data_IF_753536198132
#
_entry.id   IF_753536198132
#
_cell.length_a   1.000
_cell.length_b   1.000
_cell.length_c   1.000
_cell.angle_alpha   90.00
_cell.angle_beta   90.00
_cell.angle_gamma   90.00
#
_symmetry.space_group_name_H-M   'P 1'
#
loop_
_entity.id
_entity.type
_entity.pdbx_description
1 polymer ?
#
# COMPACT_ATOMS: atom_id res chain seq x y z
N UNK A 1 -4.22 -26.34 0.52
CA UNK A 1 -3.53 -27.01 -0.07
C UNK A 1 -3.18 -26.27 -1.29
N UNK A 2 -3.99 -25.38 -2.15
CA UNK A 2 -3.54 -24.91 -3.19
C UNK A 2 -3.05 -23.51 -2.64
N UNK A 3 -3.60 -22.70 -1.76
CA UNK A 3 -2.45 -21.52 -0.93
C UNK A 3 -1.02 -21.53 -0.73
N UNK A 4 -0.94 -22.09 -0.51
CA UNK A 4 0.35 -23.45 -0.14
C UNK A 4 1.50 -23.09 -1.11
N UNK A 5 0.85 -24.39 -2.28
CA UNK A 5 1.63 -24.74 -3.43
C UNK A 5 1.88 -23.48 -3.99
N UNK A 6 1.01 -22.31 -4.11
CA UNK A 6 1.23 -21.15 -5.05
C UNK A 6 1.92 -20.05 -4.41
N UNK A 7 2.01 -20.27 -2.92
CA UNK A 7 3.19 -19.38 -2.13
C UNK A 7 4.38 -19.95 -2.54
N UNK A 8 5.01 -21.74 -2.54
CA UNK A 8 6.00 -22.49 -3.02
C UNK A 8 6.31 -21.96 -4.02
N UNK A 9 5.62 -21.89 -4.77
CA UNK A 9 5.72 -21.71 -6.65
C UNK A 9 6.48 -20.17 -6.64
N UNK A 10 5.72 -19.26 -6.06
CA UNK A 10 5.74 -17.93 -5.83
C UNK A 10 7.27 -17.59 -5.34
N UNK A 11 7.82 -18.50 -4.60
CA UNK A 11 8.99 -18.01 -3.87
C UNK A 11 10.03 -18.39 -4.44
N UNK A 12 9.91 -19.40 -5.36
CA UNK A 12 11.03 -19.72 -6.42
C UNK A 12 11.63 -18.74 -7.07
N UNK A 13 10.57 -18.18 -8.14
CA UNK A 13 10.14 -17.82 -9.13
C UNK A 13 10.09 -16.02 -8.79
N UNK A 14 10.38 -15.52 -7.66
CA UNK A 14 9.89 -13.90 -7.23
C UNK A 14 10.57 -12.79 -7.92
N UNK A 15 12.15 -13.42 -8.15
CA UNK A 15 13.14 -12.27 -8.88
C UNK A 15 12.60 -12.32 -10.61
N UNK A 16 11.82 -12.91 -11.10
CA UNK A 16 11.06 -13.22 -12.12
C UNK A 16 10.02 -11.68 -12.33
N UNK A 17 9.05 -11.28 -10.80
CA UNK A 17 8.09 -10.92 -10.66
C UNK A 17 8.13 -9.47 -11.16
N UNK A 18 7.41 -8.40 -11.65
CA UNK A 18 7.80 -7.23 -12.01
C UNK A 18 6.74 -6.39 -10.90
N UNK A 19 6.28 -5.54 -10.47
CA UNK A 19 5.62 -4.34 -9.57
C UNK A 19 4.20 -5.22 -9.25
N UNK A 20 3.72 -5.03 -10.49
CA UNK A 20 2.27 -5.43 -10.74
C UNK A 20 1.86 -7.13 -10.50
N UNK A 21 2.97 -8.12 -10.80
CA UNK A 21 3.00 -9.43 -10.09
C UNK A 21 3.03 -9.31 -8.61
N UNK A 22 4.20 -8.60 -8.22
CA UNK A 22 4.23 -8.37 -6.39
C UNK A 22 3.07 -8.02 -6.31
N UNK A 23 2.70 -7.08 -6.61
CA UNK A 23 1.37 -6.25 -5.88
C UNK A 23 0.35 -7.28 -5.86
N UNK A 24 0.06 -7.76 -7.00
CA UNK A 24 -1.11 -8.38 -6.82
C UNK A 24 -0.96 -10.14 -6.34
N UNK A 25 0.22 -10.15 -5.91
CA UNK A 25 0.30 -11.78 -5.37
C UNK A 25 -0.02 -10.97 -4.07
N UNK A 26 0.67 -9.74 -2.79
CA UNK A 26 0.45 -9.25 -1.64
C UNK A 26 -1.19 -8.93 -1.52
N UNK A 27 -1.81 -8.45 -2.84
CA UNK A 27 -3.41 -8.45 -2.64
C UNK A 27 -3.96 -9.15 -2.52
N UNK A 28 -3.84 -10.72 -3.27
CA UNK A 28 -4.41 -11.57 -3.24
C UNK A 28 -4.76 -12.43 -1.67
N UNK A 29 -3.31 -12.57 -1.61
CA UNK A 29 -2.77 -13.01 -0.11
C UNK A 29 -3.99 -12.23 0.85
N UNK A 30 -3.75 -11.37 1.15
CA UNK A 30 -4.34 -10.24 1.90
C UNK A 30 -5.95 -10.00 1.85
N UNK A 31 -6.42 -10.17 0.61
CA UNK A 31 -7.88 -10.13 0.86
C UNK A 31 -8.48 -11.32 0.94
N UNK A 32 -7.71 -12.39 0.85
CA UNK A 32 -7.76 -13.85 1.44
C UNK A 32 -8.09 -14.03 3.04
N UNK A 33 -7.44 -13.16 3.72
CA UNK A 33 -7.22 -13.01 5.43
C UNK A 33 -5.48 -14.36 5.24
N UNK A 34 -4.69 -14.78 4.16
CA UNK A 34 -4.34 -15.81 4.40
C UNK A 34 -2.78 -15.00 4.62
N UNK A 35 -2.32 -15.34 5.67
CA UNK A 35 -0.85 -14.44 6.11
C UNK A 35 0.06 -15.84 5.75
N UNK A 36 1.08 -15.58 4.95
CA UNK A 36 2.33 -16.63 4.66
C UNK A 36 3.14 -16.16 5.13
N UNK A 37 3.89 -15.99 6.32
CA UNK A 37 4.94 -14.86 6.70
C UNK A 37 6.61 -15.43 5.73
N UNK A 38 6.31 -16.36 5.03
CA UNK A 38 8.11 -16.41 4.15
C UNK A 38 7.77 -16.01 2.75
N UNK A 39 6.50 -16.06 2.61
CA UNK A 39 6.41 -15.42 1.39
C UNK A 39 5.85 -13.62 1.47
N UNK A 40 5.45 -12.99 2.41
CA UNK A 40 5.81 -11.75 2.67
C UNK A 40 6.64 -11.33 2.71
N UNK A 41 7.93 -11.66 3.50
CA UNK A 41 9.26 -12.13 3.52
C UNK A 41 10.08 -11.47 2.36
N UNK A 42 9.49 -12.48 1.33
CA UNK A 42 10.46 -12.57 0.05
C UNK A 42 9.48 -12.11 -1.35
N UNK A 43 8.21 -11.35 -0.60
CA UNK A 43 7.53 -10.44 -1.25
C UNK A 43 8.42 -8.98 -1.28
N UNK A 44 8.32 -8.46 0.30
CA UNK A 44 8.99 -7.61 0.75
C UNK A 44 10.08 -6.96 0.26
N UNK A 45 11.07 -8.12 0.32
CA UNK A 45 12.53 -7.60 -0.12
C UNK A 45 12.47 -7.27 -1.55
N UNK A 46 11.82 -8.30 -2.54
CA UNK A 46 11.66 -8.05 -4.06
C UNK A 46 11.14 -7.07 -4.44
N UNK A 47 10.38 -6.27 -3.52
CA UNK A 47 9.65 -4.72 -3.92
C UNK A 47 10.51 -3.66 -3.01
N UNK A 48 11.37 -3.67 -2.36
CA UNK A 48 12.13 -3.10 -1.80
C UNK A 48 13.35 -2.56 -2.88
N UNK A 49 13.59 -3.99 -3.39
CA UNK A 49 14.78 -3.78 -4.65
C UNK A 49 14.30 -3.30 -5.84
N UNK A 50 12.49 -3.33 -6.06
CA UNK A 50 11.98 -2.85 -7.28
C UNK A 50 11.27 -1.43 -7.23
N UNK A 51 11.21 -1.24 -6.09
CA UNK A 51 10.22 0.05 -6.01
C UNK A 51 10.02 1.63 -6.83
N UNK A 52 11.28 1.69 -7.07
CA UNK A 52 11.56 2.37 -8.11
C UNK A 52 10.37 2.58 -9.54
N UNK A 53 10.21 1.20 -9.41
CA UNK A 53 9.34 0.70 -11.09
C UNK A 53 7.98 0.85 -10.36
N UNK A 54 7.43 1.50 -8.62
CA UNK A 54 6.21 0.97 -8.50
C UNK A 54 5.50 1.92 -9.49
N UNK A 55 4.26 2.26 -10.13
CA UNK A 55 3.43 3.05 -10.07
C UNK A 55 2.50 3.21 -8.70
N UNK A 56 1.77 4.44 -8.63
CA UNK A 56 0.61 4.88 -7.58
C UNK A 56 -0.37 3.55 -6.83
N UNK A 57 -0.63 3.30 -8.45
CA UNK A 57 -1.63 1.55 -7.61
C UNK A 57 -0.94 0.94 -7.15
N UNK A 58 0.16 0.50 -7.68
CA UNK A 58 1.36 -0.39 -7.22
C UNK A 58 1.33 -0.08 -5.41
N UNK A 59 2.20 1.21 -5.24
CA UNK A 59 2.33 1.44 -4.12
C UNK A 59 0.98 1.01 -2.87
N UNK A 60 -0.32 1.74 -3.10
CA UNK A 60 -1.43 1.75 -2.19
C UNK A 60 -2.00 0.61 -2.00
N UNK A 61 -1.63 -0.20 -3.14
CA UNK A 61 -2.31 -1.72 -2.95
C UNK A 61 -0.56 -2.72 -1.96
N UNK A 62 0.03 -2.45 -1.84
CA UNK A 62 1.28 -2.83 -1.27
C UNK A 62 1.18 -2.35 0.39
N UNK A 63 0.47 -0.99 0.38
CA UNK A 63 0.45 -0.40 1.84
C UNK A 63 -0.69 -1.04 2.31
N UNK A 64 -2.08 -1.06 1.43
CA UNK A 64 -3.45 -1.68 2.15
C UNK A 64 -2.55 -3.34 2.35
N UNK A 65 -2.09 -3.73 2.08
CA UNK A 65 -2.10 -5.72 1.66
C UNK A 65 -1.38 -6.02 3.31
N UNK A 66 -0.11 -5.08 3.14
CA UNK A 66 0.91 -5.18 4.22
C UNK A 66 -0.11 -4.77 5.70
N UNK A 67 -0.41 -3.88 5.64
CA UNK A 67 -1.00 -3.09 6.99
C UNK A 67 -2.62 -4.18 7.53
N UNK A 68 -2.99 -4.74 6.29
CA UNK A 68 -4.74 -5.39 6.46
C UNK A 68 -4.60 -6.98 7.17
N UNK A 69 -3.51 -7.50 6.67
CA UNK A 69 -2.70 -8.36 7.24
C UNK A 69 -1.81 -8.43 8.54
N UNK A 70 -1.63 -7.44 9.03
CA UNK A 70 -0.40 -7.28 10.40
C UNK A 70 0.72 -7.86 9.91
N UNK A 71 1.43 -7.45 8.79
CA UNK A 71 2.43 -8.06 8.35
C UNK A 71 3.73 -7.07 8.86
N UNK A 72 4.38 -7.29 9.90
CA UNK A 72 5.26 -6.45 10.36
C UNK A 72 6.78 -6.58 9.21
N UNK A 73 6.63 -5.18 8.88
CA UNK A 73 7.67 -5.14 7.35
C UNK A 73 8.57 -3.52 7.84
N UNK A 74 8.99 -3.04 8.89
CA UNK A 74 8.65 -1.74 8.65
C UNK A 74 9.72 -0.72 7.66
N UNK A 75 11.13 -1.19 7.10
CA UNK A 75 11.14 -0.64 5.99
C UNK A 75 10.86 -0.74 5.50
N UNK A 76 9.78 -1.90 4.50
CA UNK A 76 8.99 -1.82 3.39
C UNK A 76 7.93 -0.78 3.80
N UNK A 77 7.62 -0.47 4.55
CA UNK A 77 6.32 0.28 4.74
C UNK A 77 6.56 2.13 5.34
N UNK A 78 8.18 2.15 5.69
CA UNK A 78 8.71 3.38 5.49
C UNK A 78 8.97 3.98 3.93
N UNK A 79 9.42 2.54 3.27
CA UNK A 79 9.50 2.84 1.85
C UNK A 79 8.58 3.08 0.78
N UNK A 80 7.32 2.79 1.08
CA UNK A 80 6.12 2.58 0.68
C UNK A 80 5.37 4.25 1.04
N UNK A 81 5.83 4.42 2.19
CA UNK A 81 5.08 5.82 3.16
C UNK A 81 5.74 7.11 2.09
N UNK A 82 7.41 6.78 1.95
CA UNK A 82 8.00 7.64 1.48
C UNK A 82 7.30 8.11 -0.41
N UNK A 83 7.73 6.55 -0.62
CA UNK A 83 6.81 6.76 -2.11
C UNK A 83 5.37 7.09 -2.39
N UNK A 84 5.00 6.84 -1.74
CA UNK A 84 3.36 7.80 -1.63
C UNK A 84 3.38 9.20 -1.78
N UNK A 85 3.81 9.58 -0.05
CA UNK A 85 4.30 11.23 -0.32
C UNK A 85 4.83 11.56 -1.44
N UNK A 86 5.99 11.40 -1.35
CA UNK A 86 6.46 12.32 -2.96
C UNK A 86 5.60 12.11 -4.65
N UNK A 87 4.40 11.27 -4.41
CA UNK A 87 3.81 11.10 -5.56
C UNK A 87 2.30 11.06 -5.41
N UNK A 88 2.07 12.05 -3.92
CA UNK A 88 0.43 12.39 -3.32
C UNK A 88 -0.39 12.95 -4.58
N UNK A 89 0.41 13.95 -5.43
CA UNK A 89 -0.31 14.80 -6.05
C UNK A 89 -0.24 14.38 -6.98
N UNK A 90 0.19 12.58 -8.00
CA UNK A 90 -0.44 12.45 -9.12
C UNK A 90 -1.53 11.38 -8.69
N UNK A 91 -1.30 10.86 -7.95
CA UNK A 91 -2.48 9.28 -6.83
C UNK A 91 -4.30 9.85 -7.50
N UNK A 92 -4.57 9.02 -8.24
CA UNK A 92 -6.47 9.43 -8.21
C UNK A 92 -7.04 8.94 -7.29
N UNK A 93 -7.92 9.18 -7.61
CA UNK A 93 -9.25 8.51 -6.54
C UNK A 93 -9.26 7.80 -5.71
N UNK A 94 -8.88 6.47 -6.49
CA UNK A 94 -8.83 5.10 -6.47
C UNK A 94 -7.39 4.92 -5.02
N UNK A 95 -6.82 5.46 -5.88
CA UNK A 95 -4.94 5.36 -5.35
C UNK A 95 -5.29 6.38 -3.44
N UNK A 96 -5.57 7.28 -3.43
CA UNK A 96 -6.31 8.24 -2.09
C UNK A 96 -6.85 7.39 -1.29
N UNK A 97 -8.19 6.79 -1.89
CA UNK A 97 -8.80 5.61 -1.16
C UNK A 97 -8.30 4.82 -0.45
N UNK A 98 -7.48 4.13 -1.28
CA UNK A 98 -6.72 2.90 -1.16
C UNK A 98 -5.56 3.52 0.05
N UNK A 99 -5.08 4.33 -0.32
CA UNK A 99 -4.13 4.62 1.24
C UNK A 99 -4.37 5.15 1.89
N UNK A 100 -5.83 5.86 1.82
CA UNK A 100 -6.16 6.49 3.37
C UNK A 100 -6.68 5.26 3.83
N UNK A 101 -7.05 4.14 3.61
CA UNK A 101 -7.71 2.66 4.36
C UNK A 101 -6.80 2.23 4.61
N UNK A 102 -5.50 2.09 4.37
CA UNK A 102 -4.59 1.38 4.99
C UNK A 102 -3.78 2.02 5.93
N UNK A 103 -3.90 3.38 6.61
CA UNK A 103 -3.55 4.34 7.32
C UNK A 103 -4.88 3.66 8.28
N UNK A 104 -6.50 2.94 8.25
CA UNK A 104 -7.18 2.31 9.46
C UNK A 104 -6.78 1.11 10.15
N UNK A 105 -5.74 0.73 9.34
CA UNK A 105 -5.37 -1.04 9.92
C UNK A 105 -3.76 -0.63 10.66
N UNK A 106 -3.27 0.71 10.69
CA UNK A 106 -1.71 1.31 11.33
C UNK A 106 -2.58 1.52 13.10
N UNK A 107 -3.52 1.92 12.93
CA UNK A 107 -4.11 2.55 14.37
C UNK A 107 -4.41 1.25 15.24
N UNK A 108 -4.65 0.17 14.57
CA UNK A 108 -5.04 -1.22 15.34
C UNK A 108 -3.38 -1.70 16.13
N UNK A 109 -2.59 -0.89 16.00
CA UNK A 109 -1.53 -1.53 16.38
C UNK A 109 -0.55 -0.53 18.07
N UNK A 110 -1.58 -0.32 18.51
CA UNK A 110 -1.33 0.83 20.13
C UNK A 110 -1.20 -0.86 20.83
N UNK A 111 -0.20 -1.01 21.81
CA UNK A 111 0.47 -0.40 22.63
C UNK A 111 2.32 -0.89 22.44
N UNK A 112 2.71 -2.10 21.71
CA UNK A 112 4.02 -2.82 22.40
C UNK A 112 5.50 -2.48 21.09
N UNK A 113 5.25 -1.62 20.18
CA UNK A 113 5.79 -1.61 19.03
C UNK A 113 6.03 -1.00 18.10
N UNK A 114 7.27 0.06 17.60
CA UNK A 114 7.13 1.23 17.16
C UNK A 114 5.80 1.32 15.76
N UNK A 115 5.67 2.57 15.46
CA UNK A 115 4.59 2.88 14.67
C UNK A 115 4.82 2.02 12.92
N UNK A 116 4.12 2.04 12.73
CA UNK A 116 4.39 1.12 11.57
C UNK A 116 4.81 1.65 9.81
N UNK A 117 4.20 3.06 9.96
CA UNK A 117 4.62 3.98 9.62
C UNK A 117 5.89 4.97 9.46
N UNK A 118 6.50 4.17 10.30
CA UNK A 118 7.71 5.66 10.91
C UNK A 118 7.11 6.35 11.93
N UNK A 119 7.71 7.42 12.05
CA UNK A 119 7.18 8.64 13.25
C UNK A 119 5.38 8.39 13.23
N UNK A 120 4.93 8.86 14.38
CA UNK A 120 4.00 9.87 14.45
C UNK A 120 3.39 10.61 13.73
N UNK A 121 4.43 11.74 13.19
CA UNK A 121 4.18 12.72 12.41
C UNK A 121 4.78 12.29 11.10
N UNK A 122 4.64 11.36 10.79
CA UNK A 122 5.16 11.23 9.31
C UNK A 122 3.46 10.09 8.83
N UNK A 123 2.74 9.84 9.84
CA UNK A 123 1.75 8.96 9.69
C UNK A 123 0.68 10.52 9.21
N UNK A 124 0.97 11.18 10.24
CA UNK A 124 -0.38 11.89 10.85
C UNK A 124 0.11 13.24 9.32
N UNK A 125 1.01 13.88 8.81
CA UNK A 125 1.12 14.27 7.59
C UNK A 125 0.68 13.29 6.30
N UNK A 126 1.12 12.15 6.15
CA UNK A 126 0.31 11.66 5.45
C UNK A 126 -1.49 11.56 5.01
N UNK A 127 -1.73 11.52 6.33
CA UNK A 127 -3.02 11.17 6.53
C UNK A 127 -3.87 13.26 6.63
N UNK A 128 -3.33 13.61 6.68
CA UNK A 128 -3.46 15.34 6.42
C UNK A 128 -3.29 15.14 4.60
N UNK A 129 -2.93 14.90 4.18
CA UNK A 129 -2.30 15.18 2.75
C UNK A 129 -3.35 14.80 2.26
N UNK A 130 -3.55 13.32 1.97
CA UNK A 130 -4.71 12.55 1.46
C UNK A 130 -5.84 13.17 1.47
N UNK A 131 -6.35 13.35 3.12
CA UNK A 131 -7.53 14.19 3.04
C UNK A 131 -7.57 15.69 2.16
N UNK A 132 -6.55 16.48 2.36
CA UNK A 132 -7.03 17.94 1.26
C UNK A 132 -6.71 17.48 -0.10
N UNK A 133 -5.96 16.35 -0.70
CA UNK A 133 -5.95 15.74 -1.88
C UNK A 133 -7.48 15.43 -2.51
N UNK A 134 -8.11 14.86 -1.41
CA UNK A 134 -9.61 14.11 -1.98
C UNK A 134 -10.40 15.21 -1.39
N UNK A 135 -10.07 16.23 -0.83
CA UNK A 135 -11.17 17.58 -0.74
C UNK A 135 -10.42 18.18 -1.77
N UNK A 136 -9.62 18.76 -2.83
CA UNK A 136 -9.22 19.03 -3.96
C UNK A 136 -10.02 18.36 -5.23
N UNK A 137 -10.48 16.98 -5.28
CA UNK A 137 -10.16 16.30 -6.42
C UNK A 137 -12.09 16.32 -6.57
N UNK A 138 -12.28 17.16 -5.44
CA UNK A 138 -14.27 16.95 -5.02
C UNK A 138 -14.72 17.93 -5.74
N UNK A 139 -13.71 19.48 -5.34
CA UNK A 139 -13.83 20.51 -5.77
C UNK A 139 -13.27 20.73 -7.24
N UNK A 140 -12.23 20.03 -7.66
CA UNK A 140 -12.29 20.03 -9.20
C UNK A 140 -13.21 19.12 -10.07
N UNK A 141 -13.91 18.13 -9.54
CA UNK A 141 -14.83 17.68 -9.99
C UNK A 141 -16.07 18.30 -10.32
N UNK A 142 -16.64 19.07 -9.06
CA UNK A 142 -17.98 20.02 -9.06
C UNK A 142 -17.38 21.41 -9.54
N UNK A 143 -16.65 21.66 -10.70
CA UNK A 143 -16.20 22.60 -11.61
C UNK A 143 -16.29 21.86 -13.18
N UNK A 144 -15.64 20.89 -13.02
CA UNK A 144 -16.02 19.87 -14.17
C UNK A 144 -17.64 20.19 -14.91
N UNK A 145 -18.73 20.49 -14.09
CA UNK A 145 -19.99 20.39 -14.43
C UNK A 145 -20.58 21.53 -14.34
N UNK A 146 -20.51 22.41 -15.40
CA UNK A 146 -21.31 24.09 -15.26
C UNK A 146 -22.75 23.36 -15.56
N UNK A 147 -23.88 24.18 -15.16
CA UNK A 147 -25.12 24.07 -15.01
C UNK A 147 -25.43 23.85 -16.61
N UNK A 148 -25.27 23.19 -17.44
CA UNK A 148 -26.32 23.21 -18.79
C UNK A 148 -26.68 21.80 -18.94
N UNK A 149 -28.10 21.85 -18.20
CA UNK A 149 -29.56 21.22 -18.64
C UNK A 149 -30.73 22.05 -18.05
#
# INVERSE_FOLDING_TARGET
>A
FLFSRISECTIRRISEFGPQELTNTAWAFASLGVRTDRLFEVVGDECMAKMRHFNTQNITNLAWAYTHLAVDCPELLAAIARAAHERIADMNGQDLAQLALSLVFVRGHEEKEAPLFGTRETTMSLVREVTVAMVRRLQSNQMAYPDDA
#
